data_IF_034825319110
#
_entry.id   IF_034825319110
#
_cell.length_a   1.000
_cell.length_b   1.000
_cell.length_c   1.000
_cell.angle_alpha   90.00
_cell.angle_beta   90.00
_cell.angle_gamma   90.00
#
_symmetry.space_group_name_H-M   'P 1'
#
loop_
_entity.id
_entity.type
_entity.pdbx_description
1 polymer ?
#
# COMPACT_ATOMS: atom_id res chain seq x y z
N UNK A 1 17.42 -0.70 -20.66
CA UNK A 1 18.20 -1.35 -19.56
C UNK A 1 17.63 -0.36 -18.17
N UNK A 2 18.38 -1.06 -17.08
CA UNK A 2 18.39 0.05 -15.88
C UNK A 2 18.92 0.90 -15.91
N UNK A 3 18.48 1.77 -15.17
CA UNK A 3 20.05 2.88 -15.23
C UNK A 3 20.87 2.76 -14.05
N UNK A 4 21.82 3.59 -14.58
CA UNK A 4 23.16 3.07 -13.73
C UNK A 4 23.26 3.90 -12.52
N UNK A 5 22.66 4.32 -12.43
CA UNK A 5 22.27 5.01 -10.56
C UNK A 5 21.33 3.85 -9.99
N UNK A 6 20.33 2.91 -10.62
CA UNK A 6 19.40 1.77 -9.83
C UNK A 6 20.80 0.68 -9.72
N UNK A 7 21.12 0.27 -10.38
CA UNK A 7 22.48 -0.64 -9.93
C UNK A 7 23.25 -0.40 -9.28
N UNK A 8 23.46 1.21 -9.17
CA UNK A 8 24.36 0.97 -7.83
C UNK A 8 23.84 0.96 -6.27
N UNK A 9 22.51 1.38 -6.56
CA UNK A 9 21.25 1.63 -5.30
C UNK A 9 21.01 0.10 -4.85
N UNK A 10 20.97 -0.98 -5.77
CA UNK A 10 21.06 -2.26 -5.54
C UNK A 10 22.25 -3.00 -4.98
N UNK A 11 23.13 -2.63 -5.53
CA UNK A 11 24.68 -2.94 -4.83
C UNK A 11 24.81 -2.53 -3.39
N UNK A 12 24.43 -1.62 -3.13
CA UNK A 12 24.34 -1.07 -1.71
C UNK A 12 23.13 -1.51 -0.90
N UNK A 13 21.87 -1.87 -1.50
CA UNK A 13 20.90 -2.84 -0.55
C UNK A 13 21.40 -3.95 -0.50
N UNK A 14 22.01 -5.15 -1.49
CA UNK A 14 23.25 -6.19 -1.05
C UNK A 14 23.85 -6.08 -0.06
N UNK A 15 24.35 -4.83 0.18
CA UNK A 15 25.95 -4.92 1.20
C UNK A 15 25.43 -4.33 2.62
N UNK A 16 24.59 -3.88 2.61
CA UNK A 16 23.91 -3.42 3.48
C UNK A 16 22.72 -4.15 4.55
N UNK A 17 21.98 -4.92 3.31
CA UNK A 17 20.91 -6.18 3.87
C UNK A 17 20.06 -5.47 4.89
N UNK A 18 19.50 -4.10 5.05
CA UNK A 18 18.89 -3.42 5.97
C UNK A 18 17.47 -3.85 6.00
N UNK A 19 16.63 -4.13 6.79
CA UNK A 19 15.51 -4.44 6.69
C UNK A 19 14.40 -3.60 7.14
N UNK A 20 13.46 -2.97 6.79
CA UNK A 20 12.64 -2.10 6.46
C UNK A 20 11.79 -1.65 7.63
N UNK A 21 11.75 -3.05 8.56
CA UNK A 21 10.48 -2.96 9.78
C UNK A 21 10.73 -1.95 10.45
N UNK A 22 11.86 -1.49 11.07
CA UNK A 22 11.93 -0.61 11.83
C UNK A 22 12.99 0.36 11.46
N UNK A 23 12.96 1.41 12.50
CA UNK A 23 14.15 2.33 11.88
C UNK A 23 15.52 1.92 12.23
N UNK A 24 15.85 1.39 13.56
CA UNK A 24 16.93 1.15 14.06
C UNK A 24 17.89 0.25 13.19
N UNK A 25 16.65 -0.60 12.40
CA UNK A 25 17.92 -1.60 11.28
C UNK A 25 17.67 -1.09 9.88
N UNK A 26 17.43 0.14 9.71
CA UNK A 26 16.85 1.00 8.15
C UNK A 26 17.27 2.16 8.46
N UNK A 27 17.78 3.07 9.21
CA UNK A 27 18.24 4.13 9.29
C UNK A 27 18.13 5.24 8.43
N UNK A 28 19.25 4.95 7.35
CA UNK A 28 19.52 5.31 6.12
C UNK A 28 18.60 5.10 5.07
N UNK A 29 17.85 4.20 4.74
CA UNK A 29 17.06 3.40 4.05
C UNK A 29 15.45 4.45 3.72
N UNK A 30 15.33 4.25 5.39
CA UNK A 30 13.91 4.84 5.82
C UNK A 30 13.95 6.15 5.69
N UNK A 31 14.62 7.28 5.68
CA UNK A 31 15.04 8.71 5.68
C UNK A 31 15.12 8.74 3.62
N UNK A 32 15.28 7.90 2.94
CA UNK A 32 15.68 8.10 1.24
C UNK A 32 13.87 7.53 1.25
N UNK A 33 13.11 6.31 1.89
CA UNK A 33 11.69 6.39 1.61
C UNK A 33 11.25 7.51 1.99
N UNK A 34 10.99 7.97 2.96
CA UNK A 34 10.03 9.15 3.28
C UNK A 34 10.12 10.15 2.57
N UNK A 35 11.53 10.63 2.34
CA UNK A 35 11.90 11.68 1.08
C UNK A 35 11.08 11.22 -0.43
N UNK A 36 11.38 10.20 -0.80
CA UNK A 36 10.30 9.59 -2.11
C UNK A 36 9.13 9.51 -1.74
N UNK A 37 8.56 9.25 -0.88
CA UNK A 37 6.79 9.13 -0.90
C UNK A 37 6.50 10.70 -0.74
N UNK A 38 7.26 11.39 0.38
CA UNK A 38 6.99 13.08 0.02
C UNK A 38 7.01 13.72 -1.07
N UNK A 39 7.61 13.28 -1.71
CA UNK A 39 8.24 14.09 -3.36
C UNK A 39 6.91 13.21 -4.46
N UNK A 40 6.43 12.46 -4.22
CA UNK A 40 5.57 11.23 -4.51
C UNK A 40 3.88 12.12 -4.43
N UNK A 41 3.91 12.51 -2.94
CA UNK A 41 2.67 13.16 -2.70
C UNK A 41 2.61 14.96 -2.83
N UNK A 42 3.44 15.31 -2.69
CA UNK A 42 3.69 16.43 -3.74
C UNK A 42 3.64 16.66 -4.84
N UNK A 43 4.28 15.68 -5.75
CA UNK A 43 4.10 15.56 -7.42
C UNK A 43 2.29 15.23 -8.04
N UNK A 44 1.80 14.75 -7.00
CA UNK A 44 0.23 14.48 -7.33
C UNK A 44 -0.55 15.45 -6.53
N UNK A 45 -0.25 16.43 -5.91
CA UNK A 45 -1.05 17.51 -5.16
C UNK A 45 -1.67 17.02 -4.20
N UNK A 46 -1.43 15.81 -3.56
CA UNK A 46 -1.66 15.30 -2.45
C UNK A 46 -2.29 16.05 -1.37
N UNK A 47 -3.15 15.81 -0.41
CA UNK A 47 -3.19 16.78 0.91
C UNK A 47 -1.93 16.32 1.88
N UNK A 48 -1.77 18.13 2.74
CA UNK A 48 -0.49 17.95 3.70
C UNK A 48 -0.59 16.16 4.87
N UNK A 49 -2.11 15.99 4.71
CA UNK A 49 -2.25 14.38 5.32
C UNK A 49 -2.11 13.23 4.41
N UNK A 50 -1.46 13.35 3.55
CA UNK A 50 -0.83 12.44 2.68
C UNK A 50 0.65 11.36 3.26
N UNK A 51 0.28 10.19 3.30
CA UNK A 51 1.30 9.39 3.12
C UNK A 51 1.06 8.77 2.27
N UNK A 52 2.20 7.07 2.85
CA UNK A 52 2.87 6.51 1.75
C UNK A 52 3.51 4.96 2.01
N UNK A 53 3.95 4.11 1.55
CA UNK A 53 4.69 3.10 1.63
C UNK A 53 5.06 2.22 0.74
N UNK A 54 6.63 1.98 0.03
CA UNK A 54 6.97 1.29 -0.53
C UNK A 54 6.16 -0.06 -0.53
N UNK A 55 5.65 -0.90 -1.54
CA UNK A 55 5.23 -2.29 -1.23
C UNK A 55 6.47 -3.02 -2.65
N UNK A 56 6.40 -4.48 -2.67
CA UNK A 56 6.99 -5.31 -3.60
C UNK A 56 6.27 -5.43 -4.73
N UNK A 57 5.12 -4.40 -5.23
CA UNK A 57 4.92 -4.14 -6.61
C UNK A 57 3.06 -3.88 -6.44
N UNK A 58 2.88 -3.27 -7.70
CA UNK A 58 1.19 -2.92 -7.59
C UNK A 58 0.05 -3.79 -7.22
N UNK A 59 0.21 -5.25 -7.09
CA UNK A 59 -0.53 -6.43 -6.68
C UNK A 59 -0.98 -6.01 -5.40
N UNK A 60 0.37 -6.10 -4.37
CA UNK A 60 0.26 -5.69 -2.79
C UNK A 60 -0.50 -4.36 -2.86
N UNK A 61 -0.02 -3.18 -3.64
CA UNK A 61 -0.08 -1.37 -3.06
C UNK A 61 -1.64 -1.33 -3.57
N UNK A 62 -2.47 -2.33 -4.51
CA UNK A 62 -3.79 -2.73 -4.71
C UNK A 62 -4.41 -3.01 -3.87
N UNK A 63 -3.76 -4.34 -2.98
CA UNK A 63 -4.75 -5.16 -2.15
C UNK A 63 -4.57 -3.92 -0.76
N UNK A 64 -3.46 -3.59 -0.53
CA UNK A 64 -3.36 -2.54 0.83
C UNK A 64 -4.51 -1.39 0.13
N UNK A 65 -4.89 -0.51 -0.90
CA UNK A 65 -5.33 0.52 -1.04
C UNK A 65 -6.88 -0.14 -0.81
N UNK A 66 -7.26 -1.30 -1.16
CA UNK A 66 -8.73 -1.91 -0.89
C UNK A 66 -9.17 -2.59 0.52
N UNK A 67 -7.97 -3.24 1.07
CA UNK A 67 -8.36 -2.85 2.55
C UNK A 67 -8.72 -2.04 3.31
N UNK A 68 -7.20 -0.74 3.14
CA UNK A 68 -8.22 0.24 3.70
C UNK A 68 -9.51 0.72 3.68
N UNK A 69 -9.55 0.86 1.99
CA UNK A 69 -11.25 1.78 1.87
C UNK A 69 -12.19 0.45 2.18
N UNK A 70 -12.24 -0.54 2.42
CA UNK A 70 -13.09 -2.01 2.67
C UNK A 70 -13.59 -1.35 4.68
N UNK A 71 -11.84 -0.87 5.35
CA UNK A 71 -11.78 -0.85 6.99
C UNK A 71 -12.54 0.38 6.79
N UNK A 72 -12.23 1.74 5.94
CA UNK A 72 -12.57 2.82 6.27
C UNK A 72 -14.23 2.85 6.07
N UNK A 73 -15.00 2.12 5.09
CA UNK A 73 -16.15 2.10 4.76
C UNK A 73 -17.35 1.33 5.72
N UNK A 74 -16.50 0.49 7.00
CA UNK A 74 -17.01 -0.31 7.63
C UNK A 74 -17.04 0.78 9.11
N UNK A 75 -16.16 1.29 9.33
CA UNK A 75 -15.68 2.34 10.54
C UNK A 75 -17.04 3.48 10.50
N UNK A 76 -16.81 4.15 8.85
CA UNK A 76 -17.92 5.03 8.78
C UNK A 76 -19.20 4.97 8.49
N UNK A 77 -19.63 3.35 7.87
CA UNK A 77 -21.37 3.12 7.85
C UNK A 77 -21.84 2.74 9.34
N UNK A 78 -20.78 2.10 10.48
CA UNK A 78 -21.38 1.51 11.57
C UNK A 78 -20.50 1.05 12.73
N UNK A 79 -18.95 2.27 12.47
CA UNK A 79 -18.38 2.09 13.41
C UNK A 79 -17.80 0.72 14.01
N UNK A 80 -17.63 0.26 12.99
CA UNK A 80 -17.64 -1.74 12.90
C UNK A 80 -15.61 -1.93 12.51
N UNK A 81 -15.16 -2.15 13.32
CA UNK A 81 -13.51 -2.61 13.35
C UNK A 81 -13.72 -4.03 12.78
N UNK A 82 -13.15 -3.95 11.42
CA UNK A 82 -13.38 -5.28 10.51
C UNK A 82 -12.05 -6.26 10.89
N UNK A 83 -10.65 -5.57 11.95
CA UNK A 83 -9.47 -6.34 11.73
C UNK A 83 -9.59 -6.96 12.78
N UNK A 84 -10.83 -6.23 14.11
CA UNK A 84 -11.12 -6.77 15.00
C UNK A 84 -11.70 -8.06 15.51
N UNK A 85 -12.67 -7.47 14.43
CA UNK A 85 -14.72 -8.66 14.61
C UNK A 85 -14.48 -9.23 13.50
N UNK A 86 -13.71 -8.89 12.10
CA UNK A 86 -14.07 -9.25 10.83
C UNK A 86 -14.99 -9.04 10.24
N UNK A 87 -15.16 -9.57 9.21
CA UNK A 87 -15.98 -9.07 7.96
C UNK A 87 -17.92 -8.68 8.78
N UNK A 88 -18.49 -7.28 8.51
CA UNK A 88 -19.92 -7.44 8.98
C UNK A 88 -20.89 -8.10 8.38
N UNK A 89 -22.11 -7.78 9.40
CA UNK A 89 -22.77 -8.69 8.29
C UNK A 89 -23.40 -8.03 6.94
N UNK A 90 -23.24 -7.16 6.61
CA UNK A 90 -23.72 -6.52 5.26
C UNK A 90 -22.35 -6.33 4.46
N UNK A 91 -21.19 -7.29 4.73
CA UNK A 91 -19.83 -7.33 3.90
C UNK A 91 -20.48 -7.83 2.18
N UNK A 92 -21.82 -8.63 2.41
CA UNK A 92 -22.06 -9.35 0.65
C UNK A 92 -23.06 -7.91 0.30
N UNK A 93 -22.83 -6.86 0.65
CA UNK A 93 -23.27 -6.04 0.00
C UNK A 93 -22.38 -4.86 -0.32
N UNK A 94 -21.30 -5.09 -0.04
CA UNK A 94 -20.08 -4.35 -0.59
C UNK A 94 -19.76 -4.45 -2.14
N UNK A 95 -19.40 -3.61 -2.98
CA UNK A 95 -19.32 -3.30 -4.56
C UNK A 95 -17.67 -2.59 -4.60
N UNK A 96 -17.03 -3.32 -5.01
CA UNK A 96 -16.12 -2.39 -5.92
C UNK A 96 -16.07 -2.35 -6.98
N UNK A 97 -16.20 -1.12 -7.40
CA UNK A 97 -16.60 -0.55 -9.05
C UNK A 97 -14.88 -0.11 -9.60
N UNK A 98 -15.08 -0.97 -11.23
CA UNK A 98 -13.71 -0.65 -11.73
C UNK A 98 -13.87 -0.98 -13.38
N UNK A 99 -12.78 -0.30 -13.94
CA UNK A 99 -12.88 -0.90 -15.56
C UNK A 99 -13.13 -2.11 -16.09
N UNK A 100 -13.67 -2.27 -17.01
CA UNK A 100 -13.30 -4.24 -17.50
C UNK A 100 -12.14 -3.70 -18.03
N UNK A 101 -11.70 -2.92 -18.06
CA UNK A 101 -9.59 -3.42 -18.55
C UNK A 101 -9.08 -3.30 -17.41
N UNK A 102 -9.82 -3.22 -15.97
CA UNK A 102 -8.79 -3.26 -14.74
C UNK A 102 -7.65 -4.09 -14.42
N UNK A 103 -6.69 -3.95 -13.61
CA UNK A 103 -6.00 -4.88 -13.64
C UNK A 103 -6.17 -5.99 -12.85
N UNK A 104 -6.36 -7.33 -12.97
CA UNK A 104 -6.89 -8.61 -12.52
C UNK A 104 -6.83 -8.52 -10.83
N UNK A 105 -5.58 -8.03 -10.54
CA UNK A 105 -5.33 -7.92 -9.12
C UNK A 105 -6.64 -7.60 -8.03
N UNK A 106 -7.61 -6.29 -8.52
CA UNK A 106 -8.19 -6.46 -8.41
C UNK A 106 -9.64 -7.00 -7.97
N UNK A 107 -10.08 -8.09 -8.45
CA UNK A 107 -10.43 -9.35 -8.55
C UNK A 107 -9.88 -10.25 -7.48
N UNK A 108 -9.03 -10.96 -7.42
CA UNK A 108 -7.91 -11.23 -6.60
C UNK A 108 -7.20 -10.79 -5.17
N UNK A 109 -7.56 -9.09 -5.03
CA UNK A 109 -7.59 -8.36 -3.52
C UNK A 109 -9.12 -8.82 -2.95
N UNK A 110 -9.88 -8.99 -3.98
CA UNK A 110 -11.38 -8.87 -3.13
C UNK A 110 -11.63 -9.70 -2.66
N UNK A 111 -11.08 -11.59 -3.71
CA UNK A 111 -11.33 -12.84 -3.33
C UNK A 111 -10.55 -12.92 -1.40
N UNK A 112 -9.34 -12.52 -1.55
CA UNK A 112 -8.12 -12.16 -0.76
C UNK A 112 -8.82 -11.77 0.53
N UNK A 113 -9.62 -11.06 0.40
CA UNK A 113 -10.78 -9.89 1.25
C UNK A 113 -11.68 -10.34 2.29
N UNK A 114 -12.00 -11.93 1.22
CA UNK A 114 -13.62 -12.45 1.63
C UNK A 114 -14.75 -11.79 1.07
N UNK A 115 -14.60 -10.67 0.26
CA UNK A 115 -15.23 -10.06 -0.71
C UNK A 115 -15.84 -10.40 -2.10
#
# INVERSE_FOLDING_TARGET
PPLMPAVAAEAMIAALNQSMDSWDQASSATYVEQKVVNWLCDKYDLSEKADGIFTSGGTQSNQMGLMLARDWIADKLSGHSIQKLGLPDYADKLRIVCSKKSHFTVQKSASWMGL
#
